data_IF_904690873699
#
_entry.id   IF_904690873699
#
_cell.length_a   1.000
_cell.length_b   1.000
_cell.length_c   1.000
_cell.angle_alpha   90.00
_cell.angle_beta   90.00
_cell.angle_gamma   90.00
#
_symmetry.space_group_name_H-M   'P 1'
#
loop_
_entity.id
_entity.type
_entity.pdbx_description
1 polymer ?
#
# COMPACT_ATOMS: atom_id res chain seq x y z
N UNK A 1 -15.68 -25.38 7.51
CA UNK A 1 -14.81 -24.20 8.31
C UNK A 1 -15.29 -23.44 7.44
N UNK A 2 -16.05 -22.16 7.34
CA UNK A 2 -15.82 -21.21 6.77
C UNK A 2 -15.15 -19.85 7.59
N UNK A 3 -14.31 -19.76 6.89
CA UNK A 3 -12.96 -18.59 6.99
C UNK A 3 -13.42 -17.51 7.29
N UNK A 4 -14.07 -17.30 8.83
CA UNK A 4 -14.58 -15.53 8.93
C UNK A 4 -13.51 -14.62 8.50
N UNK A 5 -13.74 -13.58 7.66
CA UNK A 5 -12.92 -12.60 8.14
C UNK A 5 -13.39 -12.06 9.60
N UNK A 6 -12.25 -12.54 10.47
CA UNK A 6 -12.16 -12.18 11.79
C UNK A 6 -11.90 -10.80 12.70
N UNK A 7 -10.86 -10.32 12.04
CA UNK A 7 -10.25 -8.83 12.13
C UNK A 7 -10.36 -7.54 10.78
N UNK A 8 -11.46 -6.90 11.45
CA UNK A 8 -11.17 -5.68 10.31
C UNK A 8 -10.07 -4.52 11.37
N UNK A 9 -9.31 -4.48 10.56
CA UNK A 9 -8.51 -3.27 10.85
C UNK A 9 -7.93 -1.77 10.19
N UNK A 10 -7.97 -0.69 10.94
CA UNK A 10 -7.89 0.52 10.20
C UNK A 10 -6.72 0.69 9.77
N UNK A 11 -6.17 0.40 8.76
CA UNK A 11 -4.83 0.67 8.31
C UNK A 11 -4.37 1.80 7.18
N UNK A 12 -3.49 2.53 6.92
CA UNK A 12 -2.59 3.45 6.44
C UNK A 12 -1.94 2.99 5.46
N UNK A 13 -2.59 3.76 4.15
CA UNK A 13 -1.53 3.33 2.56
C UNK A 13 -0.43 3.78 2.94
N UNK A 14 0.76 3.12 2.47
CA UNK A 14 2.10 3.54 2.61
C UNK A 14 2.59 3.53 1.34
N UNK A 15 2.29 3.13 0.47
CA UNK A 15 2.46 3.39 -0.92
C UNK A 15 1.34 2.05 -1.73
N UNK A 16 1.89 1.94 -3.38
CA UNK A 16 1.28 1.31 -4.66
C UNK A 16 2.23 0.88 -5.27
N UNK A 17 1.29 -0.44 -6.00
CA UNK A 17 2.10 -0.64 -6.89
C UNK A 17 1.28 -0.81 -8.44
N UNK A 18 2.05 -0.33 -9.10
CA UNK A 18 1.25 -0.18 -10.63
C UNK A 18 1.16 -1.90 -11.40
N UNK A 19 -0.31 -1.74 -11.32
CA UNK A 19 -0.64 -2.58 -12.32
C UNK A 19 0.27 -3.19 -13.63
N UNK A 20 0.40 -4.38 -14.18
CA UNK A 20 0.51 -4.32 -15.45
C UNK A 20 0.06 -5.05 -16.52
N UNK A 21 0.07 -4.82 -17.72
CA UNK A 21 -1.11 -5.08 -18.76
C UNK A 21 -1.58 -3.81 -19.31
N UNK A 22 -3.12 -3.93 -19.55
CA UNK A 22 -4.17 -2.72 -19.70
C UNK A 22 -4.14 -2.10 -18.86
N UNK A 23 -3.97 -2.60 -17.12
CA UNK A 23 -4.06 -1.20 -16.29
C UNK A 23 -2.60 -0.75 -16.14
N UNK A 24 -1.54 -0.76 -16.72
CA UNK A 24 -0.09 -0.56 -17.04
C UNK A 24 -0.01 0.75 -16.52
N UNK A 25 -0.47 1.80 -15.92
CA UNK A 25 -0.40 2.83 -15.61
C UNK A 25 -1.32 3.44 -14.30
N UNK A 26 -2.32 2.49 -13.71
CA UNK A 26 -3.28 2.62 -12.83
C UNK A 26 -3.00 1.37 -10.94
N UNK A 27 -2.35 2.21 -9.79
CA UNK A 27 -2.00 1.80 -9.04
C UNK A 27 -3.12 1.02 -8.26
N UNK A 28 -3.11 -0.78 -8.52
CA UNK A 28 -3.63 -1.72 -8.44
C UNK A 28 -3.58 -2.28 -6.92
N UNK A 29 -2.67 -2.43 -6.59
CA UNK A 29 -2.13 -2.94 -5.33
C UNK A 29 -1.53 -1.95 -4.23
N UNK A 30 -2.50 -1.47 -3.24
CA UNK A 30 -1.72 -0.73 -1.93
C UNK A 30 -1.14 -1.47 -1.01
N UNK A 31 0.14 -0.74 -0.09
CA UNK A 31 0.73 -1.33 1.12
C UNK A 31 0.40 -0.87 1.67
N UNK A 32 -0.54 -1.17 2.46
CA UNK A 32 -0.77 -1.12 3.99
C UNK A 32 -0.26 -1.38 5.24
N UNK A 33 -0.49 -0.71 5.91
CA UNK A 33 1.11 -0.09 7.38
C UNK A 33 -0.06 0.53 8.57
N UNK A 34 0.57 0.21 9.74
CA UNK A 34 0.77 0.93 10.87
C UNK A 34 1.95 1.72 11.29
N UNK A 35 1.29 2.66 12.26
CA UNK A 35 2.51 3.69 13.16
C UNK A 35 2.60 3.00 14.61
N UNK A 36 4.12 2.72 14.71
CA UNK A 36 4.69 3.01 16.06
C UNK A 36 5.04 3.55 16.53
N UNK A 37 3.99 4.22 17.43
CA UNK A 37 4.67 5.16 18.61
C UNK A 37 5.87 5.24 18.99
N UNK A 38 6.00 3.77 19.44
CA UNK A 38 7.68 3.90 20.25
C UNK A 38 8.77 3.83 19.58
N UNK A 39 8.91 3.56 18.68
CA UNK A 39 9.61 3.71 17.32
C UNK A 39 9.88 4.56 16.57
N UNK A 40 8.75 5.38 16.64
CA UNK A 40 8.38 6.55 15.84
C UNK A 40 8.72 6.47 14.37
N UNK A 41 8.18 5.44 13.87
CA UNK A 41 8.07 4.57 12.66
C UNK A 41 6.41 3.83 12.08
N UNK A 42 6.87 3.80 10.85
CA UNK A 42 6.07 3.11 9.94
C UNK A 42 6.06 1.84 9.88
N UNK A 43 5.16 0.57 10.28
CA UNK A 43 5.19 -0.52 9.69
C UNK A 43 4.60 -1.36 8.23
N UNK A 44 4.87 -1.86 7.27
CA UNK A 44 3.68 -2.49 6.49
C UNK A 44 3.22 -3.66 7.33
N UNK A 45 2.15 -3.79 7.04
CA UNK A 45 1.45 -5.17 7.66
C UNK A 45 0.77 -5.71 6.70
N UNK A 46 0.38 -5.77 5.44
CA UNK A 46 -0.51 -5.92 4.47
C UNK A 46 -0.42 -5.84 2.83
N UNK A 47 -0.70 -6.48 2.06
CA UNK A 47 -0.91 -5.50 0.02
C UNK A 47 -2.38 -6.51 0.07
N UNK A 48 -3.03 -4.91 -0.25
CA UNK A 48 -4.52 -5.34 -0.83
C UNK A 48 -4.38 -4.98 -1.81
N UNK A 49 -4.66 -5.49 -3.36
CA UNK A 49 -4.96 -5.50 -4.74
C UNK A 49 -6.67 -5.60 -4.90
N UNK A 50 -7.79 -6.34 -4.10
CA UNK A 50 -9.29 -6.64 -4.46
C UNK A 50 -9.63 -5.70 -3.23
N UNK A 51 -11.35 -5.69 -3.47
CA UNK A 51 -11.83 -5.15 -2.67
C UNK A 51 -12.30 -3.98 -2.64
N UNK A 52 -11.42 -2.90 -3.96
CA UNK A 52 -11.92 -1.62 -4.54
C UNK A 52 -12.83 -1.94 -5.62
N UNK A 53 -14.10 -1.01 -5.98
CA UNK A 53 -14.70 -0.57 -6.99
C UNK A 53 -13.84 0.79 -7.67
N UNK A 54 -14.51 0.22 -8.86
CA UNK A 54 -13.67 1.58 -9.97
C UNK A 54 -13.34 3.03 -9.63
N UNK A 55 -14.84 3.55 -9.01
CA UNK A 55 -14.74 4.44 -8.28
C UNK A 55 -14.01 4.81 -7.39
N UNK A 56 -13.60 3.76 -6.11
CA UNK A 56 -12.52 3.97 -5.14
C UNK A 56 -11.37 3.83 -5.76
N UNK A 57 -11.13 3.24 -6.78
CA UNK A 57 -9.60 2.80 -7.63
C UNK A 57 -9.49 4.45 -7.88
N UNK A 58 -10.50 5.34 -8.54
CA UNK A 58 -10.11 6.47 -9.53
C UNK A 58 -9.91 7.88 -8.63
N UNK A 59 -10.79 7.14 -7.38
CA UNK A 59 -10.16 8.59 -5.83
C UNK A 59 -8.88 8.02 -5.68
N UNK A 60 -8.59 7.30 -5.19
CA UNK A 60 -7.37 6.64 -4.65
C UNK A 60 -6.22 7.05 -5.65
N UNK A 61 -6.64 6.59 -7.26
CA UNK A 61 -5.23 7.46 -8.05
C UNK A 61 -5.31 8.83 -7.92
N UNK A 62 -6.27 9.69 -8.20
CA UNK A 62 -6.39 11.28 -7.94
C UNK A 62 -5.93 11.94 -6.99
N UNK A 63 -5.98 11.57 -5.64
CA UNK A 63 -5.67 11.49 -4.22
C UNK A 63 -4.26 10.93 -3.72
N UNK A 64 -4.03 9.60 -4.04
CA UNK A 64 -2.56 9.60 -3.98
C UNK A 64 -1.32 9.57 -4.74
N UNK A 65 -1.89 10.11 -6.30
CA UNK A 65 -0.72 10.34 -7.30
C UNK A 65 0.04 11.34 -6.93
N UNK A 66 -0.51 12.61 -6.39
CA UNK A 66 0.67 14.07 -6.10
C UNK A 66 1.29 13.65 -4.79
N UNK A 67 1.22 12.73 -3.78
CA UNK A 67 2.16 12.36 -2.75
C UNK A 67 2.68 10.99 -3.04
N UNK A 68 3.02 10.10 -3.72
CA UNK A 68 3.41 9.23 -4.08
C UNK A 68 5.01 9.52 -4.66
N UNK A 69 5.97 8.98 -4.37
CA UNK A 69 7.30 8.89 -4.98
C UNK A 69 7.85 7.69 -5.26
N UNK A 70 7.76 7.32 -6.66
CA UNK A 70 8.12 6.10 -7.23
C UNK A 70 9.69 5.81 -6.95
N UNK A 71 9.70 4.73 -6.12
CA UNK A 71 11.05 4.41 -5.71
C UNK A 71 11.20 3.05 -6.63
N UNK A 72 10.00 2.60 -7.63
CA UNK A 72 10.92 1.43 -8.85
C UNK A 72 11.30 0.15 -8.04
N UNK A 73 10.92 -0.12 -6.81
CA UNK A 73 10.97 -1.45 -6.41
C UNK A 73 12.33 -1.29 -5.54
N UNK A 74 12.99 0.05 -5.57
CA UNK A 74 14.60 -0.25 -5.02
C UNK A 74 14.27 0.63 -3.57
N UNK A 75 14.86 -0.59 -2.42
CA UNK A 75 14.91 -0.57 -0.69
C UNK A 75 15.61 0.72 -0.80
N UNK A 76 17.07 1.12 -1.26
CA UNK A 76 17.34 2.27 -0.93
C UNK A 76 16.77 3.72 -1.47
N UNK A 77 15.79 3.85 -2.20
CA UNK A 77 15.17 4.76 -1.95
C UNK A 77 13.93 4.88 -1.02
N UNK A 78 13.66 4.24 0.20
CA UNK A 78 12.63 4.04 1.04
C UNK A 78 12.97 5.19 1.94
N UNK A 79 12.09 5.83 2.51
CA UNK A 79 12.34 6.73 3.92
C UNK A 79 12.85 5.88 4.83
N UNK A 80 13.67 6.06 5.61
CA UNK A 80 14.05 5.85 7.12
C UNK A 80 12.96 6.09 7.76
N UNK A 81 11.95 6.47 7.66
CA UNK A 81 10.64 6.43 8.73
C UNK A 81 9.77 5.52 8.40
N UNK A 82 10.30 4.59 7.36
CA UNK A 82 9.16 3.29 7.08
C UNK A 82 10.19 2.07 6.81
N UNK A 83 9.39 1.28 7.85
CA UNK A 83 10.02 0.25 7.92
C UNK A 83 9.23 -1.01 6.93
N UNK A 84 9.66 -1.12 5.66
CA UNK A 84 8.78 -1.90 4.56
C UNK A 84 9.60 -2.98 4.66
N UNK A 85 8.73 -4.26 4.81
CA UNK A 85 9.34 -5.61 5.37
C UNK A 85 9.65 -6.02 3.52
N UNK A 86 10.75 -6.45 3.64
CA UNK A 86 11.46 -6.97 1.84
C UNK A 86 10.50 -7.88 1.31
N UNK A 87 9.73 -8.35 1.83
CA UNK A 87 8.79 -9.91 1.41
C UNK A 87 8.05 -9.07 0.55
N UNK A 88 7.66 -7.65 1.14
CA UNK A 88 6.56 -7.03 0.44
C UNK A 88 7.12 -6.03 -1.14
N UNK A 89 8.16 -6.27 -0.81
CA UNK A 89 9.12 -4.92 -2.50
C UNK A 89 9.44 -5.59 -3.35
#
# INVERSE_FOLDING_TARGET
MEGTMADTADLVVLGAYYGTGKKGGLMSVFLLGCYDPETDRWYTVAKCGNGFDDATLEKLQTGLKPNMTKISKNPNQLPKWCSISRELI
#
